data_IF_923870589100
#
_entry.id   IF_923870589100
#
_cell.length_a   1.000
_cell.length_b   1.000
_cell.length_c   1.000
_cell.angle_alpha   90.00
_cell.angle_beta   90.00
_cell.angle_gamma   90.00
#
_symmetry.space_group_name_H-M   'P 1'
#
loop_
_entity.id
_entity.type
_entity.pdbx_description
1 polymer ?
#
# COMPACT_ATOMS: atom_id res chain seq x y z
N UNK A 1 7.49 4.33 -12.01
CA UNK A 1 6.16 5.18 -12.41
C UNK A 1 4.94 5.07 -11.73
N UNK A 2 4.64 5.67 -10.72
CA UNK A 2 3.24 5.37 -10.28
C UNK A 2 2.18 5.30 -11.32
N UNK A 3 2.17 6.49 -12.35
CA UNK A 3 1.59 6.38 -13.44
C UNK A 3 1.78 6.95 -14.68
N UNK A 4 1.74 6.18 -15.90
CA UNK A 4 2.73 6.27 -16.92
C UNK A 4 3.17 7.31 -17.57
N UNK A 5 3.33 8.56 -16.92
CA UNK A 5 4.16 9.55 -17.39
C UNK A 5 3.90 10.81 -15.67
N UNK A 6 3.70 10.21 -14.79
CA UNK A 6 3.18 11.55 -13.66
C UNK A 6 3.61 10.87 -12.64
N UNK A 7 3.76 11.47 -11.15
CA UNK A 7 4.02 11.51 -10.05
C UNK A 7 3.20 11.01 -8.80
N UNK A 8 1.74 10.90 -9.54
CA UNK A 8 0.37 11.20 -8.58
C UNK A 8 -0.33 9.60 -9.11
N UNK A 9 -0.98 8.90 -8.37
CA UNK A 9 -2.20 8.34 -8.47
C UNK A 9 -2.83 9.05 -7.52
N UNK A 10 -4.57 9.03 -7.78
CA UNK A 10 -5.19 8.99 -7.13
C UNK A 10 -6.43 8.10 -7.23
N UNK A 11 -6.63 7.18 -6.27
CA UNK A 11 -7.62 6.13 -6.01
C UNK A 11 -8.43 6.10 -5.19
N UNK A 12 -10.28 6.24 -5.78
CA UNK A 12 -11.06 6.97 -5.22
C UNK A 12 -11.78 5.81 -4.87
N UNK A 13 -12.25 5.26 -3.90
CA UNK A 13 -13.63 4.43 -3.18
C UNK A 13 -13.10 3.18 -3.43
N UNK A 14 -13.64 2.51 -4.79
CA UNK A 14 -13.52 1.24 -5.12
C UNK A 14 -12.37 1.15 -6.39
N UNK A 15 -11.39 1.93 -6.55
CA UNK A 15 -10.34 2.03 -7.56
C UNK A 15 -8.75 1.47 -6.26
N UNK A 16 -8.89 0.48 -6.36
CA UNK A 16 -8.01 -0.10 -6.08
C UNK A 16 -6.22 0.48 -5.59
N UNK A 17 -5.87 1.01 -7.00
CA UNK A 17 -4.66 1.52 -7.22
C UNK A 17 -4.48 1.97 -9.05
N UNK A 18 -3.33 3.03 -9.16
CA UNK A 18 -3.29 3.71 -10.28
C UNK A 18 -4.47 4.63 -10.93
N UNK A 19 -5.34 4.82 -9.80
CA UNK A 19 -6.45 5.73 -10.53
C UNK A 19 -5.68 7.34 -10.97
N UNK A 20 -6.16 7.49 -12.06
CA UNK A 20 -5.88 8.93 -12.56
C UNK A 20 -6.10 10.05 -12.37
N UNK A 21 -5.72 11.24 -11.92
CA UNK A 21 -6.24 12.10 -11.42
C UNK A 21 -6.84 12.95 -12.42
N UNK A 22 -8.10 13.62 -12.16
CA UNK A 22 -9.19 13.76 -12.75
C UNK A 22 -9.90 14.92 -12.87
N UNK A 23 -11.11 15.81 -12.95
CA UNK A 23 -12.02 16.97 -12.72
C UNK A 23 -12.87 16.21 -12.02
N UNK A 24 -13.14 15.29 -11.40
CA UNK A 24 -13.86 14.98 -10.27
C UNK A 24 -14.06 15.62 -8.94
N UNK A 25 -14.74 16.52 -8.88
CA UNK A 25 -15.37 16.86 -7.56
C UNK A 25 -15.32 15.65 -6.71
N UNK A 26 -14.58 15.70 -5.46
CA UNK A 26 -14.74 15.07 -4.32
C UNK A 26 -15.90 15.63 -3.51
N UNK A 27 -16.72 14.40 -3.04
CA UNK A 27 -17.97 14.86 -1.98
C UNK A 27 -17.79 14.11 -0.62
N UNK A 28 -18.45 14.43 0.80
CA UNK A 28 -18.83 13.55 1.72
C UNK A 28 -18.84 12.52 1.20
N UNK A 29 -18.57 11.72 2.44
CA UNK A 29 -17.86 10.37 2.53
C UNK A 29 -17.02 9.75 1.62
N UNK A 30 -16.23 10.30 0.29
CA UNK A 30 -15.37 10.13 -0.29
C UNK A 30 -14.38 9.41 0.73
N UNK A 31 -13.36 8.26 -0.02
CA UNK A 31 -12.24 8.30 0.72
C UNK A 31 -11.08 7.90 -0.59
N UNK A 32 -10.04 8.56 -0.68
CA UNK A 32 -9.27 8.44 -1.35
C UNK A 32 -8.13 7.82 -1.07
N UNK A 33 -6.92 7.07 -2.02
CA UNK A 33 -5.86 7.29 -1.93
C UNK A 33 -5.00 7.92 -2.72
N UNK A 34 -3.93 8.70 -1.94
CA UNK A 34 -3.25 9.02 -2.85
C UNK A 34 -1.62 9.03 -2.41
N UNK A 35 -1.20 8.55 -3.71
CA UNK A 35 0.06 7.88 -3.77
C UNK A 35 1.00 8.39 -4.58
N UNK A 36 2.54 8.69 -4.31
CA UNK A 36 3.26 9.72 -4.41
C UNK A 36 4.30 9.09 -4.70
N UNK A 37 4.92 9.15 -5.95
CA UNK A 37 6.34 9.08 -5.99
C UNK A 37 7.35 10.16 -6.20
N UNK A 38 8.66 10.35 -5.72
CA UNK A 38 9.31 10.97 -5.73
C UNK A 38 10.76 10.71 -5.74
N UNK A 39 11.60 11.41 -6.34
CA UNK A 39 13.18 11.57 -6.58
C UNK A 39 14.45 12.36 -5.74
N UNK A 40 15.23 12.21 -4.92
CA UNK A 40 15.82 12.59 -4.03
C UNK A 40 17.35 12.35 -4.71
N UNK A 41 18.51 13.15 -5.16
CA UNK A 41 19.79 12.46 -5.56
C UNK A 41 19.89 11.33 -6.15
N UNK A 42 18.34 11.06 -6.99
CA UNK A 42 18.25 9.64 -8.13
C UNK A 42 18.08 8.63 -7.37
N UNK A 43 18.19 8.80 -6.14
CA UNK A 43 16.93 7.60 -5.47
C UNK A 43 15.46 7.90 -5.42
N UNK A 44 14.23 6.73 -5.58
CA UNK A 44 13.06 7.05 -5.39
C UNK A 44 13.00 6.33 -4.37
N UNK A 45 11.45 7.06 -3.94
CA UNK A 45 10.73 7.20 -2.61
C UNK A 45 9.54 6.72 -3.15
N UNK A 46 9.09 5.94 -2.47
CA UNK A 46 7.45 5.57 -2.78
C UNK A 46 6.57 5.78 -1.40
N UNK A 47 5.19 6.29 -1.69
CA UNK A 47 4.09 6.41 -0.23
C UNK A 47 2.80 6.50 -0.64
N UNK A 48 1.64 5.80 -0.34
CA UNK A 48 1.07 6.06 -0.34
C UNK A 48 -0.29 6.17 1.01
N UNK A 49 -1.14 6.90 1.28
CA UNK A 49 -2.31 7.55 2.32
C UNK A 49 -3.79 7.57 1.83
N UNK A 50 -4.41 7.24 2.73
CA UNK A 50 -5.91 7.48 2.87
C UNK A 50 -6.26 8.69 3.54
N UNK A 51 -7.13 9.42 2.37
CA UNK A 51 -7.41 10.67 3.08
C UNK A 51 -9.02 10.24 3.03
N UNK A 52 -10.38 11.57 3.61
CA UNK A 52 -11.44 11.35 3.98
C UNK A 52 -12.23 12.28 3.52
N UNK A 53 -13.11 12.66 3.10
CA UNK A 53 -13.52 13.57 2.53
C UNK A 53 -14.46 13.88 3.76
N UNK A 54 -15.02 14.61 4.99
CA UNK A 54 -15.89 14.60 5.64
C UNK A 54 -16.53 13.41 6.35
N UNK A 55 -17.38 12.68 7.13
CA UNK A 55 -17.58 11.70 7.51
C UNK A 55 -17.68 10.50 6.59
N UNK A 56 -16.74 9.72 6.70
CA UNK A 56 -17.33 8.21 5.94
C UNK A 56 -17.81 7.29 6.90
N UNK A 57 -18.34 6.59 5.91
CA UNK A 57 -19.13 4.96 6.62
C UNK A 57 -18.25 4.04 7.54
N UNK A 58 -18.99 3.78 8.75
CA UNK A 58 -18.06 3.01 9.44
C UNK A 58 -17.76 2.07 8.76
N UNK A 59 -17.73 1.25 7.51
CA UNK A 59 -16.99 0.09 7.03
C UNK A 59 -16.12 0.79 6.35
N UNK A 60 -16.17 2.15 5.69
CA UNK A 60 -14.67 2.46 5.11
C UNK A 60 -13.47 2.98 6.29
N UNK A 61 -14.31 3.42 7.34
CA UNK A 61 -13.30 3.91 8.33
C UNK A 61 -12.32 2.19 8.72
N UNK A 62 -13.20 1.26 9.40
CA UNK A 62 -12.75 0.28 9.54
C UNK A 62 -11.62 -0.52 8.45
N UNK A 63 -12.25 -0.49 7.33
CA UNK A 63 -10.97 -0.73 6.04
C UNK A 63 -9.70 0.25 5.72
N UNK A 64 -9.74 1.44 6.44
CA UNK A 64 -8.45 2.55 6.20
C UNK A 64 -8.17 2.06 7.38
N UNK A 65 -8.54 1.77 8.59
CA UNK A 65 -7.73 1.09 10.17
C UNK A 65 -7.13 -0.02 9.80
N UNK A 66 -7.79 -1.00 9.20
CA UNK A 66 -7.36 -2.36 9.77
C UNK A 66 -5.93 -2.61 8.54
N UNK A 67 -6.29 -1.87 7.32
CA UNK A 67 -5.17 -1.40 5.83
C UNK A 67 -3.80 -0.61 6.29
N UNK A 68 -4.27 0.27 7.63
CA UNK A 68 -2.80 1.07 8.24
C UNK A 68 -2.13 0.00 8.83
N UNK A 69 -2.81 -0.82 9.91
CA UNK A 69 -2.46 -1.50 10.89
C UNK A 69 -1.68 -2.50 10.29
N UNK A 70 -2.25 -3.51 9.27
CA UNK A 70 -1.70 -4.76 8.79
C UNK A 70 -0.41 -4.16 8.43
N UNK A 71 -0.21 -2.73 7.20
CA UNK A 71 0.92 -2.66 6.66
C UNK A 71 1.82 -2.38 7.82
N UNK A 72 1.44 -1.13 9.00
CA UNK A 72 2.33 -1.73 10.66
C UNK A 72 2.93 -2.52 11.20
N UNK A 73 1.96 -3.45 11.41
CA UNK A 73 2.31 -5.08 11.68
C UNK A 73 3.55 -5.69 10.93
N UNK A 74 3.02 -5.86 9.58
CA UNK A 74 4.16 -5.90 8.48
C UNK A 74 5.57 -5.93 8.68
N UNK A 75 5.66 -4.04 8.69
CA UNK A 75 7.26 -3.54 9.04
C UNK A 75 7.51 -3.30 10.41
N UNK A 76 6.93 -4.04 11.51
CA UNK A 76 7.27 -4.19 12.66
C UNK A 76 8.68 -5.47 12.86
N UNK A 77 7.95 -6.31 11.89
CA UNK A 77 8.55 -7.70 11.98
C UNK A 77 9.92 -7.74 11.26
N UNK A 78 10.16 -6.70 10.87
CA UNK A 78 11.20 -6.36 9.73
C UNK A 78 12.79 -6.35 10.71
N UNK A 79 13.29 -6.90 10.13
CA UNK A 79 15.05 -7.53 10.67
C UNK A 79 15.87 -8.27 9.68
N UNK A 80 16.92 -8.66 9.19
CA UNK A 80 17.49 -9.50 9.20
C UNK A 80 17.31 -10.69 8.84
N UNK A 81 17.53 -11.38 8.07
CA UNK A 81 16.77 -13.11 8.35
C UNK A 81 15.37 -13.28 8.35
N UNK A 82 14.37 -12.29 8.37
CA UNK A 82 12.71 -12.49 8.38
C UNK A 82 12.89 -12.73 6.48
N UNK A 83 11.77 -13.75 6.11
CA UNK A 83 11.31 -13.80 4.79
C UNK A 83 10.48 -13.26 4.47
N UNK A 84 10.48 -12.89 3.10
CA UNK A 84 9.04 -11.70 2.62
C UNK A 84 7.69 -12.55 2.79
N UNK A 85 7.97 -13.68 2.84
CA UNK A 85 6.81 -14.52 3.02
C UNK A 85 5.85 -14.23 4.33
N UNK A 86 6.91 -13.84 5.39
CA UNK A 86 6.35 -13.57 6.68
C UNK A 86 5.81 -12.64 6.93
N UNK A 87 6.50 -11.54 5.72
CA UNK A 87 5.64 -10.19 5.63
C UNK A 87 4.08 -10.02 5.38
N UNK A 88 4.15 -10.94 4.15
CA UNK A 88 2.88 -11.21 3.07
C UNK A 88 2.15 -12.21 4.35
N UNK A 89 1.79 -13.04 4.98
CA UNK A 89 1.44 -13.46 6.35
C UNK A 89 1.03 -12.76 7.33
N UNK A 90 1.86 -11.54 7.77
CA UNK A 90 0.97 -10.69 9.07
C UNK A 90 0.41 -10.24 8.22
N UNK A 91 0.11 -9.71 6.79
CA UNK A 91 -0.73 -8.43 6.31
C UNK A 91 -1.86 -9.86 6.29
N UNK A 92 -2.14 -10.67 5.45
CA UNK A 92 -3.25 -11.35 5.11
C UNK A 92 -3.67 -12.25 6.26
N UNK A 93 -3.11 -12.44 7.33
CA UNK A 93 -3.91 -12.88 8.86
C UNK A 93 -4.31 -11.86 9.27
N UNK A 94 -4.12 -10.58 9.37
CA UNK A 94 -4.65 -9.79 10.24
C UNK A 94 -5.71 -9.55 9.15
N UNK A 95 -5.90 -8.93 7.82
CA UNK A 95 -6.96 -8.78 6.89
C UNK A 95 -7.99 -9.37 7.11
N UNK A 96 -7.49 -10.80 6.84
CA UNK A 96 -8.68 -11.96 6.84
C UNK A 96 -9.47 -12.39 8.02
N UNK A 97 -8.46 -11.72 9.55
CA UNK A 97 -9.35 -12.46 10.29
C UNK A 97 -10.43 -10.67 10.87
N UNK A 98 -10.33 -9.92 10.18
CA UNK A 98 -10.98 -8.24 10.05
C UNK A 98 -12.28 -8.63 8.90
N UNK A 99 -12.23 -9.77 7.84
CA UNK A 99 -13.22 -10.09 7.39
C UNK A 99 -12.92 -9.32 5.90
N UNK A 100 -11.57 -8.70 5.38
CA UNK A 100 -11.60 -8.42 4.69
C UNK A 100 -10.75 -9.25 3.63
N UNK A 101 -10.32 -8.74 1.95
CA UNK A 101 -9.50 -9.20 1.37
C UNK A 101 -8.74 -8.58 1.01
N UNK A 102 -7.18 -9.13 0.49
CA UNK A 102 -5.85 -8.80 0.41
C UNK A 102 -5.67 -8.67 -1.45
N UNK A 103 -5.74 -8.14 -1.96
CA UNK A 103 -5.54 -7.97 -3.41
C UNK A 103 -4.25 -8.78 -3.68
N UNK A 104 -4.49 -9.71 -5.01
CA UNK A 104 -3.36 -10.43 -5.34
C UNK A 104 -2.70 -10.19 -6.15
N UNK A 105 -2.84 -9.45 -7.29
CA UNK A 105 -2.99 -9.06 -8.85
C UNK A 105 -1.69 -8.11 -8.85
N UNK A 106 -1.21 -7.27 -7.46
CA UNK A 106 -0.44 -5.98 -7.55
C UNK A 106 0.54 -6.73 -6.04
N UNK A 107 1.77 -6.20 -6.27
CA UNK A 107 2.37 -6.23 -4.61
C UNK A 107 3.40 -5.25 -4.75
N UNK A 108 4.39 -5.29 -3.90
CA UNK A 108 5.30 -3.83 -3.07
C UNK A 108 6.62 -4.93 -3.94
N UNK A 109 7.73 -3.76 -4.16
CA UNK A 109 8.78 -4.00 -4.66
C UNK A 109 10.12 -3.42 -4.60
N UNK A 110 11.47 -3.72 -4.71
CA UNK A 110 12.86 -3.60 -4.31
C UNK A 110 12.49 -2.00 -5.27
N UNK A 111 13.64 -0.98 -4.20
CA UNK A 111 13.26 0.13 -4.88
C UNK A 111 14.70 0.49 -4.53
N UNK A 112 15.39 1.79 -5.31
CA UNK A 112 16.26 2.29 -4.98
C UNK A 112 16.83 3.88 -6.31
N UNK A 113 17.60 3.18 -7.06
CA UNK A 113 17.56 4.20 -8.19
C UNK A 113 17.38 3.55 -9.14
N UNK A 114 16.54 2.70 -9.30
CA UNK A 114 15.68 2.13 -10.05
C UNK A 114 14.19 1.54 -9.30
N UNK A 115 13.29 2.33 -10.45
CA UNK A 115 11.88 2.54 -9.38
C UNK A 115 11.17 1.16 -8.75
N UNK A 116 11.15 0.60 -9.76
CA UNK A 116 10.56 -1.07 -9.60
C UNK A 116 12.15 -2.15 -10.19
N UNK A 117 12.49 -2.60 -8.97
CA UNK A 117 13.32 -3.89 -8.79
C UNK A 117 12.93 -5.07 -8.22
N UNK A 118 13.57 -6.23 -8.28
CA UNK A 118 13.42 -7.07 -7.26
C UNK A 118 13.70 -6.79 -5.62
N UNK A 119 13.21 -7.39 -5.05
CA UNK A 119 12.42 -8.37 -4.74
C UNK A 119 10.60 -8.11 -4.94
N UNK A 120 10.04 -8.75 -5.69
CA UNK A 120 8.24 -8.40 -5.22
C UNK A 120 7.89 -8.89 -3.60
N UNK A 121 7.36 -8.19 -3.14
CA UNK A 121 7.18 -8.17 -1.70
C UNK A 121 5.37 -8.19 -2.05
N UNK A 122 5.14 -9.64 -1.96
CA UNK A 122 3.93 -9.96 -1.63
C UNK A 122 3.02 -9.98 -0.75
N UNK A 123 1.69 -9.20 -0.61
CA UNK A 123 0.94 -8.72 0.81
C UNK A 123 0.11 -10.15 1.38
N UNK A 124 0.50 -11.09 0.99
CA UNK A 124 0.04 -12.46 1.26
C UNK A 124 1.12 -13.60 1.30
N UNK A 125 1.14 -14.79 1.99
CA UNK A 125 1.68 -15.73 1.76
C UNK A 125 1.88 -16.87 2.93
N UNK A 126 3.07 -17.71 2.83
CA UNK A 126 3.35 -18.68 4.36
C UNK A 126 4.64 -18.42 4.92
N UNK A 127 4.86 -18.21 6.24
CA UNK A 127 5.75 -18.44 7.10
C UNK A 127 7.06 -19.29 6.33
N UNK A 128 8.00 -18.37 6.91
CA UNK A 128 9.59 -18.88 6.63
C UNK A 128 9.72 -19.15 5.06
N UNK A 129 9.21 -18.39 4.01
CA UNK A 129 9.11 -18.23 2.56
C UNK A 129 9.80 -17.35 1.99
N UNK A 130 10.15 -17.69 0.51
CA UNK A 130 10.23 -16.47 -0.01
C UNK A 130 11.78 -15.94 0.36
N UNK A 131 12.22 -15.09 -0.35
CA UNK A 131 13.67 -14.20 -0.27
C UNK A 131 13.71 -13.79 1.28
N UNK A 132 15.03 -13.78 1.60
CA UNK A 132 15.29 -13.45 3.08
C UNK A 132 16.11 -12.19 3.07
N UNK A 133 15.31 -11.37 3.80
CA UNK A 133 15.96 -9.66 3.96
C UNK A 133 17.25 -10.04 4.63
N UNK A 134 18.31 -9.21 4.15
CA UNK A 134 19.57 -8.75 4.69
C UNK A 134 19.80 -7.33 4.80
N UNK A 135 20.51 -6.67 5.62
CA UNK A 135 20.74 -5.24 5.76
C UNK A 135 21.25 -5.06 4.25
N UNK A 136 21.04 -3.55 3.94
CA UNK A 136 21.00 -2.54 2.58
C UNK A 136 19.81 -3.01 1.83
N UNK A 137 18.62 -4.24 1.75
CA UNK A 137 17.60 -4.29 0.97
C UNK A 137 16.74 -3.02 1.04
N UNK A 138 16.72 -2.08 0.10
CA UNK A 138 15.14 -1.31 0.22
C UNK A 138 14.04 -2.00 -0.98
N UNK A 139 12.50 -1.23 -0.24
CA UNK A 139 11.68 -2.20 -0.83
C UNK A 139 10.37 -1.50 -0.46
N UNK A 140 9.22 -1.60 -0.80
CA UNK A 140 7.62 -0.70 -0.67
C UNK A 140 6.85 -2.08 0.16
N UNK A 141 6.15 -1.68 0.81
CA UNK A 141 5.60 -2.56 1.35
C UNK A 141 3.93 -1.57 1.36
N UNK A 142 2.67 -2.12 0.40
CA UNK A 142 1.67 -1.28 0.23
C UNK A 142 0.48 -2.24 -0.50
N UNK A 143 -0.32 -2.89 0.86
CA UNK A 143 -1.10 -3.74 0.66
C UNK A 143 -2.18 -2.71 0.38
N UNK A 144 -2.63 -3.32 -0.63
CA UNK A 144 -4.25 -2.90 -1.45
C UNK A 144 -5.52 -4.09 -0.82
N UNK A 145 -6.45 -3.44 -0.04
CA UNK A 145 -7.35 -4.15 0.93
C UNK A 145 -8.16 -3.87 0.44
N UNK A 146 -9.70 -4.82 -0.18
CA UNK A 146 -10.92 -4.87 -0.44
C UNK A 146 -11.99 -4.77 0.87
N UNK A 147 -12.82 -4.76 0.66
CA UNK A 147 -14.10 -4.52 1.38
C UNK A 147 -15.18 -5.71 1.47
N UNK A 148 -15.01 -6.10 0.18
CA UNK A 148 -15.28 -7.20 -0.62
C UNK A 148 -14.81 -8.53 -1.19
N UNK A 149 -14.62 -8.76 -2.37
CA UNK A 149 -13.68 -10.07 -3.31
C UNK A 149 -12.41 -9.50 -3.58
N UNK A 150 -11.60 -10.47 -3.41
CA UNK A 150 -10.31 -9.88 -3.52
C UNK A 150 -9.79 -9.36 -5.34
N UNK A 151 -10.96 -10.11 -6.09
CA UNK A 151 -10.84 -9.65 -7.42
C UNK A 151 -11.22 -8.78 -8.04
N UNK A 152 -9.85 -8.30 -8.79
CA UNK A 152 -9.77 -6.87 -9.52
C UNK A 152 -9.85 -6.78 -10.78
N UNK A 153 -10.14 -5.71 -11.68
CA UNK A 153 -10.41 -5.37 -13.17
C UNK A 153 -9.27 -4.36 -13.49
N UNK A 154 -8.92 -4.52 -14.66
CA UNK A 154 -8.00 -2.91 -14.95
C UNK A 154 -9.16 -2.77 -15.80
N UNK A 155 -9.27 -1.21 -16.10
CA UNK A 155 -10.23 -0.04 -17.30
C UNK A 155 -10.02 -0.48 -18.37
N UNK A 156 -10.41 0.20 -19.21
CA UNK A 156 -9.70 0.46 -20.77
C UNK A 156 -8.79 1.15 -21.01
N UNK A 157 -8.69 1.87 -20.36
CA UNK A 157 -7.22 3.01 -20.21
C UNK A 157 -5.98 2.13 -19.88
N UNK A 158 -6.08 0.68 -19.39
CA UNK A 158 -5.01 -0.57 -19.18
C UNK A 158 -4.14 -0.21 -18.61
N UNK A 159 -4.94 0.52 -17.23
CA UNK A 159 -3.54 1.40 -16.31
C UNK A 159 -4.67 0.92 -14.70
N UNK A 160 -5.91 1.98 -14.90
CA UNK A 160 -7.02 1.62 -13.60
C UNK A 160 -7.05 0.65 -12.93
N UNK A 161 -6.97 -0.31 -12.04
CA UNK A 161 -7.37 -1.28 -11.16
C UNK A 161 -8.98 -0.80 -10.36
N UNK A 162 -9.34 -1.44 -10.64
CA UNK A 162 -11.06 -1.58 -9.81
C UNK A 162 -11.30 -2.51 -9.10
N UNK A 163 -12.12 -2.78 -7.74
CA UNK A 163 -12.69 -4.36 -7.20
C UNK A 163 -13.85 -4.30 -8.52
N UNK A 164 -13.69 -5.46 -8.34
CA UNK A 164 -14.57 -6.61 -9.21
C UNK A 164 -15.90 -6.06 -8.74
N UNK A 165 -16.71 -6.09 -7.70
CA UNK A 165 -17.88 -6.13 -7.00
C UNK A 165 -18.24 -4.54 -6.46
N UNK A 166 -17.22 -3.68 -6.89
CA UNK A 166 -17.45 -2.55 -6.26
C UNK A 166 -17.10 -2.46 -4.84
N UNK A 167 -17.25 -3.18 -4.50
CA UNK A 167 -17.02 -2.70 -2.95
C UNK A 167 -15.56 -1.55 -2.75
N UNK A 168 -15.52 -1.30 -1.38
CA UNK A 168 -14.16 -0.43 -1.02
C UNK A 168 -12.88 -0.80 -1.12
N UNK A 169 -12.10 0.09 -1.55
CA UNK A 169 -10.94 -0.60 -1.71
C UNK A 169 -9.95 0.39 -0.97
N UNK A 170 -8.82 0.22 0.03
CA UNK A 170 -7.94 1.12 0.82
C UNK A 170 -6.53 0.37 0.56
N UNK A 171 -5.57 1.63 0.42
CA UNK A 171 -3.98 1.23 0.50
C UNK A 171 -3.68 2.30 1.38
N UNK A 172 -2.42 1.75 1.69
CA UNK A 172 -0.84 1.98 2.64
C UNK A 172 0.13 2.33 1.71
N UNK A 173 0.94 2.83 1.92
CA UNK A 173 2.58 2.47 1.18
C UNK A 173 3.36 3.37 2.07
N UNK A 174 4.58 2.51 2.54
CA UNK A 174 5.80 2.73 2.89
C UNK A 174 7.15 2.11 2.06
N UNK A 175 7.88 2.85 1.81
CA UNK A 175 9.28 2.49 1.44
C UNK A 175 10.04 2.68 2.36
N UNK A 176 10.57 1.07 2.97
CA UNK A 176 11.59 0.79 4.32
C UNK A 176 12.98 0.33 3.50
N UNK A 177 13.88 0.57 4.54
CA UNK A 177 15.17 0.15 4.66
C UNK A 177 15.31 -1.00 5.66
N UNK A 178 16.13 -2.32 5.31
CA UNK A 178 16.66 -3.13 6.04
C UNK A 178 17.89 -2.80 6.72
N UNK A 179 18.14 -2.44 7.79
CA UNK A 179 19.16 -1.50 8.96
C UNK A 179 20.49 -3.18 9.18
N UNK A 180 21.57 -3.06 9.64
CA UNK A 180 22.04 -4.25 10.03
C UNK A 180 21.32 -5.29 11.28
N UNK A 181 20.31 -4.18 12.09
CA UNK A 181 19.63 -4.93 13.18
C UNK A 181 18.18 -4.75 12.97
N UNK A 182 18.04 -4.16 12.09
CA UNK A 182 16.48 -3.91 12.56
C UNK A 182 16.00 -3.08 11.03
N UNK A 183 15.04 -1.92 11.07
CA UNK A 183 14.53 -1.95 9.90
C UNK A 183 14.25 0.36 9.90
N UNK A 184 13.98 0.81 8.66
CA UNK A 184 13.86 2.50 8.80
C UNK A 184 12.53 2.66 7.70
N UNK A 185 11.84 3.45 8.30
CA UNK A 185 10.89 3.65 7.56
C UNK A 185 11.22 5.40 6.76
N UNK A 186 11.32 5.17 5.28
CA UNK A 186 11.96 6.62 4.97
C UNK A 186 11.05 7.62 4.45
N UNK A 187 9.64 7.14 4.48
CA UNK A 187 8.81 7.83 4.15
C UNK A 187 7.68 8.31 5.20
N UNK A 188 8.21 8.23 6.01
CA UNK A 188 7.46 8.41 7.52
C UNK A 188 7.15 9.97 7.71
N UNK A 189 5.96 10.40 7.97
CA UNK A 189 5.44 11.67 8.07
C UNK A 189 6.07 12.59 9.38
N UNK A 190 6.84 13.63 9.54
CA UNK A 190 7.48 14.46 9.64
C UNK A 190 6.34 15.29 10.86
N UNK A 191 4.99 15.13 10.75
CA UNK A 191 3.67 15.64 11.18
C UNK A 191 3.66 14.53 11.96
N UNK A 192 3.73 13.07 12.17
CA UNK A 192 3.56 12.14 12.63
C UNK A 192 1.77 12.28 11.56
N UNK A 193 1.08 12.30 10.82
CA UNK A 193 0.05 11.95 9.74
C UNK A 193 0.32 10.95 9.86
N UNK A 194 -0.16 9.69 10.57
CA UNK A 194 -0.59 8.36 10.23
C UNK A 194 -1.47 7.95 9.31
N UNK A 195 -2.80 8.11 9.80
CA UNK A 195 -4.25 7.67 8.97
C UNK A 195 -5.49 8.55 9.17
N UNK A 196 -6.23 8.83 8.50
CA UNK A 196 -7.29 10.04 8.79
C UNK A 196 -7.80 9.82 10.17
N UNK A 197 -8.42 10.71 10.82
CA UNK A 197 -8.25 12.00 10.30
C UNK A 197 -7.07 12.62 10.61
N UNK A 198 -6.57 13.16 9.87
CA UNK A 198 -5.24 14.17 9.51
C UNK A 198 -5.58 15.38 10.09
N UNK A 199 -5.35 15.93 12.02
CA UNK A 199 -5.49 17.04 12.68
C UNK A 199 -4.40 17.69 13.05
#
# INVERSE_FOLDING_TARGET
MCIRDRSLCTSLNHVVCHGIPSDRILIEGDAINIDVTAIVNKYYGDTSRMFTVGDVSVKAKNLIDATYESMMKAIKILKPGIKLGDVGFEIQSYIEDKGFSVVRDFCGHGISNIFHEPPNVLHYGKKNTGVELKPGMTFTIEPMINAGKLDVKVLNDGWTAVTKDKSLSAQFEHTVGITENSYEIFTESVKEYRKPPYN
#
